data_IF_987629425540
#
_entry.id   IF_987629425540
#
_cell.length_a   1.000
_cell.length_b   1.000
_cell.length_c   1.000
_cell.angle_alpha   90.00
_cell.angle_beta   90.00
_cell.angle_gamma   90.00
#
_symmetry.space_group_name_H-M   'P 1'
#
loop_
_entity.id
_entity.type
_entity.pdbx_description
1 polymer ?
#
# COMPACT_ATOMS: atom_id res chain seq x y z
N UNK A 1 -8.30 -22.29 -24.75
CA UNK A 1 -8.43 -21.58 -23.73
C UNK A 1 -6.57 -21.16 -23.17
N UNK A 2 -6.47 -20.60 -23.16
CA UNK A 2 -5.03 -19.91 -23.20
C UNK A 2 -4.55 -20.80 -21.02
N UNK A 3 -3.77 -21.75 -21.29
CA UNK A 3 -3.60 -22.14 -19.94
C UNK A 3 -2.61 -20.90 -19.27
N UNK A 4 -1.63 -19.88 -19.77
CA UNK A 4 -1.15 -19.07 -19.73
C UNK A 4 -1.90 -18.07 -18.75
N UNK A 5 -3.26 -18.05 -19.23
CA UNK A 5 -3.87 -16.95 -18.29
C UNK A 5 -4.18 -17.53 -16.82
N UNK A 6 -4.84 -18.44 -17.07
CA UNK A 6 -4.97 -18.95 -15.75
C UNK A 6 -3.91 -19.06 -14.89
N UNK A 7 -2.80 -19.41 -15.77
CA UNK A 7 -1.27 -19.70 -14.46
C UNK A 7 -1.20 -18.60 -14.22
N UNK A 8 -0.73 -17.47 -15.18
CA UNK A 8 -0.64 -16.12 -14.42
C UNK A 8 -1.30 -15.57 -13.12
N UNK A 9 -2.80 -15.95 -13.28
CA UNK A 9 -3.62 -15.14 -12.41
C UNK A 9 -3.97 -16.48 -11.33
N UNK A 10 -3.35 -17.73 -11.33
CA UNK A 10 -3.64 -18.32 -10.40
C UNK A 10 -5.56 -18.93 -10.36
N UNK A 11 -5.82 -18.77 -11.30
CA UNK A 11 -7.08 -18.84 -11.42
C UNK A 11 -8.10 -20.30 -11.43
N UNK A 12 -9.04 -20.56 -10.73
CA UNK A 12 -9.57 -21.60 -10.30
C UNK A 12 -10.27 -22.29 -11.60
N UNK A 13 -10.43 -23.51 -12.23
CA UNK A 13 -11.41 -24.08 -12.83
C UNK A 13 -12.46 -25.28 -12.26
N UNK A 14 -13.61 -24.86 -12.56
CA UNK A 14 -13.54 -24.50 -13.95
C UNK A 14 -14.19 -22.93 -14.15
N UNK A 15 -14.20 -22.30 -12.95
CA UNK A 15 -14.80 -20.86 -12.63
C UNK A 15 -14.40 -19.93 -13.56
N UNK A 16 -13.30 -19.89 -13.92
CA UNK A 16 -11.96 -18.67 -15.14
C UNK A 16 -12.97 -19.50 -16.32
N UNK A 17 -12.69 -20.44 -16.89
CA UNK A 17 -13.19 -20.63 -17.94
C UNK A 17 -14.89 -19.93 -18.07
N UNK A 18 -15.54 -20.31 -17.16
CA UNK A 18 -17.01 -19.88 -17.45
C UNK A 18 -17.07 -18.35 -17.34
N UNK A 19 -16.37 -17.77 -16.58
CA UNK A 19 -16.43 -16.10 -16.30
C UNK A 19 -15.90 -15.81 -17.65
N UNK A 20 -14.98 -16.49 -18.19
CA UNK A 20 -14.70 -15.66 -19.68
C UNK A 20 -15.06 -16.18 -20.51
N UNK A 21 -16.17 -17.15 -20.58
CA UNK A 21 -17.02 -17.23 -22.07
C UNK A 21 -18.07 -16.55 -21.67
N UNK A 22 -18.81 -15.65 -20.27
CA UNK A 22 -20.09 -15.37 -20.22
C UNK A 22 -19.33 -13.55 -20.69
N UNK A 23 -18.15 -13.55 -20.16
CA UNK A 23 -17.55 -11.45 -20.31
C UNK A 23 -17.98 -11.95 -22.23
N UNK A 24 -17.47 -12.86 -23.04
CA UNK A 24 -17.11 -12.99 -24.48
C UNK A 24 -18.76 -13.16 -25.09
N UNK A 25 -19.66 -13.70 -23.91
CA UNK A 25 -21.04 -13.60 -25.02
C UNK A 25 -21.60 -11.73 -24.32
N UNK A 26 -21.42 -11.93 -23.49
CA UNK A 26 -21.94 -10.07 -22.98
C UNK A 26 -21.41 -9.16 -23.35
N UNK A 27 -19.58 -9.14 -23.68
CA UNK A 27 -19.37 -8.07 -24.52
C UNK A 27 -19.17 -8.20 -26.09
N UNK A 28 -20.01 -9.51 -26.99
CA UNK A 28 -19.80 -9.68 -28.32
C UNK A 28 -18.38 -9.84 -28.70
N UNK A 29 -16.82 -10.05 -28.00
CA UNK A 29 -15.78 -10.10 -28.32
C UNK A 29 -15.46 -11.55 -28.06
N UNK A 30 -14.90 -12.16 -28.92
CA UNK A 30 -14.79 -13.38 -29.04
C UNK A 30 -12.98 -13.24 -29.12
N UNK A 31 -12.05 -14.88 -28.30
CA UNK A 31 -11.22 -15.14 -28.18
C UNK A 31 -10.49 -14.17 -27.60
N UNK A 32 -10.79 -13.14 -27.04
CA UNK A 32 -9.94 -11.92 -25.97
C UNK A 32 -8.96 -12.96 -25.11
N UNK A 33 -8.88 -14.37 -24.28
CA UNK A 33 -7.82 -14.66 -24.25
C UNK A 33 -6.85 -15.24 -24.93
N UNK A 34 -7.16 -15.65 -25.81
CA UNK A 34 -5.59 -15.57 -27.15
C UNK A 34 -4.95 -14.61 -27.41
N UNK A 35 -5.88 -13.60 -27.99
CA UNK A 35 -5.47 -12.27 -28.21
C UNK A 35 -4.55 -11.63 -27.00
N UNK A 36 -5.02 -11.94 -26.16
CA UNK A 36 -4.45 -10.96 -24.61
C UNK A 36 -3.10 -12.02 -24.48
N UNK A 37 -2.95 -13.43 -24.96
CA UNK A 37 -1.93 -14.11 -24.38
C UNK A 37 -0.53 -13.91 -25.52
N UNK A 38 -0.81 -13.90 -26.57
CA UNK A 38 -0.08 -13.29 -27.50
C UNK A 38 0.03 -12.16 -27.30
N UNK A 39 -0.17 -11.28 -27.02
CA UNK A 39 -0.10 -9.58 -26.29
C UNK A 39 1.22 -10.38 -25.33
N UNK A 40 0.73 -10.87 -24.34
CA UNK A 40 1.76 -10.74 -23.32
C UNK A 40 3.17 -11.62 -23.93
N UNK A 41 2.98 -12.71 -24.63
CA UNK A 41 4.14 -13.48 -25.14
C UNK A 41 5.33 -12.24 -26.30
N UNK A 42 4.20 -11.53 -26.71
CA UNK A 42 5.35 -10.54 -27.52
C UNK A 42 5.88 -9.59 -26.65
N UNK A 43 4.96 -8.84 -25.71
CA UNK A 43 5.91 -8.17 -24.69
C UNK A 43 6.88 -8.23 -23.93
N UNK A 44 6.69 -9.82 -24.14
CA UNK A 44 7.90 -10.54 -22.96
C UNK A 44 8.78 -10.90 -23.88
N UNK A 45 9.03 -11.24 -25.01
CA UNK A 45 10.05 -11.20 -25.93
C UNK A 45 10.51 -9.90 -26.49
N UNK A 46 9.65 -9.01 -26.30
CA UNK A 46 10.05 -7.88 -26.67
C UNK A 46 11.23 -7.00 -25.63
N UNK A 47 10.28 -7.19 -24.46
CA UNK A 47 11.20 -6.70 -22.68
C UNK A 47 12.57 -7.89 -23.00
N UNK A 48 12.63 -9.37 -22.69
CA UNK A 48 13.91 -10.08 -22.81
C UNK A 48 14.94 -9.30 -23.91
N UNK A 49 14.58 -9.12 -25.31
CA UNK A 49 15.32 -8.42 -26.01
C UNK A 49 16.02 -7.08 -25.91
N UNK A 50 14.95 -6.23 -25.07
CA UNK A 50 15.60 -4.85 -24.29
C UNK A 50 16.75 -4.97 -23.20
N UNK A 51 16.89 -5.90 -22.91
CA UNK A 51 17.33 -6.51 -21.67
C UNK A 51 19.22 -7.57 -22.61
N UNK A 52 18.94 -7.59 -24.05
CA UNK A 52 20.11 -7.95 -24.51
C UNK A 52 20.10 -9.41 -24.64
N UNK A 53 19.10 -10.00 -24.32
CA UNK A 53 18.91 -11.80 -24.08
C UNK A 53 17.89 -12.10 -25.62
N UNK A 54 18.43 -13.26 -26.15
CA UNK A 54 17.38 -13.64 -26.85
C UNK A 54 16.58 -14.51 -26.61
N UNK A 55 14.82 -14.16 -26.87
CA UNK A 55 14.05 -14.49 -25.98
C UNK A 55 13.49 -16.50 -26.70
N UNK A 56 14.05 -16.98 -27.31
CA UNK A 56 14.44 -18.29 -27.65
C UNK A 56 15.12 -19.49 -26.81
N UNK A 57 16.09 -18.45 -26.34
CA UNK A 57 17.38 -19.39 -26.14
C UNK A 57 17.89 -18.56 -24.30
N UNK A 58 17.00 -18.20 -23.67
CA UNK A 58 16.90 -17.50 -22.32
C UNK A 58 16.81 -18.09 -21.29
N UNK A 59 17.52 -18.96 -20.33
CA UNK A 59 17.50 -19.77 -19.43
C UNK A 59 16.56 -18.50 -17.96
N UNK A 60 16.10 -19.16 -17.21
CA UNK A 60 15.08 -18.56 -16.08
C UNK A 60 16.39 -17.61 -15.14
N UNK A 61 17.47 -17.91 -15.29
CA UNK A 61 18.37 -18.10 -14.14
C UNK A 61 18.93 -17.02 -14.89
N UNK A 62 19.34 -16.61 -16.16
CA UNK A 62 19.89 -15.79 -17.17
C UNK A 62 18.92 -14.45 -17.17
N UNK A 63 18.08 -14.60 -17.15
CA UNK A 63 16.68 -13.66 -17.46
C UNK A 63 16.46 -13.13 -15.64
N UNK A 64 16.47 -13.68 -14.86
CA UNK A 64 16.54 -13.06 -13.45
C UNK A 64 17.69 -12.31 -13.00
N UNK A 65 19.02 -12.70 -13.75
CA UNK A 65 20.02 -12.00 -13.15
C UNK A 65 20.69 -10.77 -14.11
N UNK A 66 19.44 -11.08 -15.02
CA UNK A 66 19.44 -9.70 -16.10
C UNK A 66 18.62 -8.45 -15.76
N UNK A 67 17.36 -8.97 -15.07
CA UNK A 67 16.81 -8.13 -14.02
C UNK A 67 17.14 -7.61 -13.19
N UNK A 68 18.01 -8.46 -12.00
CA UNK A 68 19.15 -7.60 -10.23
C UNK A 68 19.32 -7.02 -11.16
N UNK A 69 20.03 -6.99 -12.44
CA UNK A 69 21.51 -5.65 -12.58
C UNK A 69 20.93 -4.41 -13.23
N UNK A 70 19.44 -4.84 -13.99
CA UNK A 70 18.26 -3.74 -14.29
C UNK A 70 18.34 -2.81 -13.04
N UNK A 71 17.82 -3.65 -11.66
CA UNK A 71 17.20 -2.91 -11.16
C UNK A 71 18.27 -2.19 -10.53
N UNK A 72 19.81 -3.21 -9.96
CA UNK A 72 20.79 -2.52 -9.35
C UNK A 72 20.70 -1.21 -9.96
N UNK A 73 21.15 -0.94 -11.62
CA UNK A 73 21.25 0.19 -12.35
C UNK A 73 20.50 1.05 -12.00
N UNK A 74 19.24 0.88 -11.76
CA UNK A 74 18.07 1.85 -11.73
C UNK A 74 18.06 2.50 -10.65
N UNK A 75 18.55 1.16 -9.28
CA UNK A 75 18.07 2.26 -7.64
C UNK A 75 19.77 3.33 -7.57
N UNK A 76 21.37 2.42 -8.14
CA UNK A 76 21.89 3.71 -8.26
C UNK A 76 21.76 4.92 -8.88
N UNK A 77 21.15 4.65 -9.88
CA UNK A 77 21.11 6.24 -11.04
C UNK A 77 20.41 7.25 -9.92
N UNK A 78 18.84 6.35 -9.39
CA UNK A 78 17.93 7.03 -8.17
C UNK A 78 18.96 7.25 -7.06
N UNK A 79 19.26 6.69 -6.42
CA UNK A 79 20.14 7.21 -5.43
C UNK A 79 21.22 8.66 -5.51
N UNK A 80 21.94 8.37 -6.82
CA UNK A 80 22.90 9.44 -7.29
C UNK A 80 21.98 10.94 -7.70
N UNK A 81 20.71 10.63 -8.45
CA UNK A 81 20.29 12.03 -8.44
C UNK A 81 19.43 12.43 -7.30
N UNK A 82 19.55 12.20 -6.22
CA UNK A 82 19.23 12.71 -4.57
C UNK A 82 20.62 12.91 -3.83
N UNK A 83 21.76 12.73 -4.64
CA UNK A 83 22.79 13.08 -3.83
C UNK A 83 23.38 12.11 -3.12
N UNK A 84 23.23 10.91 -2.96
CA UNK A 84 23.34 10.33 -2.07
C UNK A 84 23.70 8.56 -2.94
N UNK A 85 23.92 7.51 -2.19
CA UNK A 85 24.68 6.87 -2.79
C UNK A 85 23.70 4.99 -2.44
N UNK A 86 23.40 3.93 -3.28
CA UNK A 86 22.69 2.85 -3.15
C UNK A 86 23.40 1.99 -1.91
N UNK A 87 24.59 2.25 -0.97
CA UNK A 87 25.44 1.51 -0.16
C UNK A 87 25.34 2.95 1.03
N UNK A 88 24.45 4.22 0.80
CA UNK A 88 24.06 4.66 1.73
C UNK A 88 23.48 4.20 2.87
N UNK A 89 23.43 4.79 4.37
CA UNK A 89 22.88 4.01 5.59
C UNK A 89 21.66 4.70 5.34
N UNK A 90 20.59 4.17 5.52
CA UNK A 90 18.74 4.06 5.99
C UNK A 90 18.53 5.32 6.05
N UNK A 91 19.30 5.73 7.69
CA UNK A 91 19.25 6.65 8.33
C UNK A 91 19.43 8.07 7.47
N UNK A 92 20.39 7.86 6.23
CA UNK A 92 20.58 8.83 5.00
C UNK A 92 20.04 9.24 4.13
N UNK A 93 19.30 7.82 3.45
CA UNK A 93 18.96 8.00 2.65
C UNK A 93 17.52 8.65 2.11
N UNK A 94 16.99 7.96 3.20
CA UNK A 94 15.47 7.69 3.68
C UNK A 94 14.97 9.55 3.69
N UNK A 95 15.36 10.04 4.36
CA UNK A 95 15.06 11.49 4.13
C UNK A 95 15.29 12.41 3.59
N UNK A 96 16.63 11.81 2.54
CA UNK A 96 16.33 12.33 0.76
C UNK A 96 15.19 12.01 0.01
N UNK A 97 14.96 10.76 0.43
CA UNK A 97 14.45 10.25 -0.70
C UNK A 97 12.32 11.25 0.13
N UNK A 98 12.05 10.98 1.37
CA UNK A 98 11.12 12.00 1.37
C UNK A 98 10.88 13.67 0.89
N UNK A 99 12.34 14.31 0.64
CA UNK A 99 12.33 15.47 0.87
C UNK A 99 12.57 15.53 -0.92
N UNK A 100 12.58 14.60 -1.65
CA UNK A 100 12.30 14.61 -3.07
C UNK A 100 10.84 14.43 -3.67
N UNK A 101 10.12 13.54 -2.67
CA UNK A 101 8.54 13.30 -2.70
C UNK A 101 8.00 14.04 -2.65
N UNK A 102 8.64 15.18 -1.43
CA UNK A 102 7.85 16.27 -0.74
C UNK A 102 8.16 17.63 -1.79
N UNK A 103 8.99 17.95 -2.70
CA UNK A 103 8.97 18.56 -3.52
C UNK A 103 8.65 18.49 -4.97
N UNK A 104 8.32 17.41 -5.57
CA UNK A 104 7.77 16.73 -6.58
C UNK A 104 6.23 17.30 -6.39
N UNK A 105 5.87 18.43 -7.68
CA UNK A 105 4.37 18.71 -7.44
C UNK A 105 3.70 17.83 -8.24
N UNK A 106 2.52 17.20 -7.49
CA UNK A 106 1.99 16.28 -7.63
C UNK A 106 0.63 16.80 -6.56
N UNK A 107 -0.51 16.27 -7.26
CA UNK A 107 -2.11 16.76 -6.43
C UNK A 107 -1.61 15.76 -5.14
N UNK A 108 -2.11 16.83 -4.12
CA UNK A 108 -1.68 16.20 -2.84
C UNK A 108 -2.87 16.26 -1.90
N UNK A 109 -4.25 17.19 -2.55
CA UNK A 109 -5.07 17.70 -1.30
C UNK A 109 -6.21 15.97 -1.24
N UNK A 110 -6.58 15.97 -0.05
CA UNK A 110 -7.19 14.82 0.34
C UNK A 110 -8.24 15.27 1.34
N UNK A 111 -9.71 15.20 1.41
CA UNK A 111 -10.85 15.09 2.32
C UNK A 111 -10.56 14.02 3.23
N UNK A 112 -10.27 14.73 4.63
CA UNK A 112 -10.00 13.59 5.70
C UNK A 112 -10.81 13.70 6.96
N UNK A 113 -10.83 12.88 7.67
CA UNK A 113 -11.18 12.62 9.08
C UNK A 113 -9.99 14.18 9.95
N UNK A 114 -11.04 15.33 10.37
CA UNK A 114 -10.40 16.19 11.19
C UNK A 114 -8.91 15.59 12.59
N UNK A 115 -7.96 15.94 12.96
CA UNK A 115 -7.34 15.34 13.75
C UNK A 115 -7.82 15.64 14.68
N UNK A 116 -8.55 16.58 15.53
CA UNK A 116 -9.74 16.96 16.76
C UNK A 116 -10.70 16.05 16.92
N UNK A 117 -11.27 15.33 16.09
CA UNK A 117 -12.33 14.29 15.75
C UNK A 117 -11.48 12.95 16.09
N UNK A 118 -10.54 12.76 15.73
CA UNK A 118 -9.24 11.51 15.66
C UNK A 118 -8.67 11.51 17.21
N UNK A 119 -8.46 12.47 17.87
CA UNK A 119 -8.51 12.63 19.58
C UNK A 119 -9.56 12.28 20.05
N UNK A 120 -10.75 12.87 20.24
CA UNK A 120 -12.18 13.14 20.82
C UNK A 120 -12.58 11.24 20.79
N UNK A 121 -11.91 10.27 19.43
CA UNK A 121 -12.20 8.88 19.45
C UNK A 121 -11.02 8.34 20.24
N UNK A 122 -9.63 9.15 20.28
CA UNK A 122 -9.23 8.31 21.35
C UNK A 122 -9.23 9.09 22.59
N UNK A 123 -9.74 9.48 23.12
CA UNK A 123 -10.03 10.11 24.56
C UNK A 123 -11.17 8.92 25.23
N UNK A 124 -12.39 8.44 24.35
CA UNK A 124 -13.44 7.59 24.27
C UNK A 124 -12.76 6.29 24.64
N UNK A 125 -11.26 5.88 23.98
CA UNK A 125 -10.68 4.80 23.65
C UNK A 125 -9.30 4.65 23.76
N UNK A 126 -8.78 5.24 25.00
CA UNK A 126 -7.26 5.54 25.05
C UNK A 126 -6.05 3.97 24.59
N UNK A 127 -5.28 4.16 23.59
CA UNK A 127 -4.50 3.22 23.65
C UNK A 127 -3.19 3.29 24.93
N UNK A 128 -3.65 2.39 25.80
CA UNK A 128 -3.13 1.93 26.81
C UNK A 128 -1.81 1.56 26.54
N UNK A 129 -1.32 0.39 25.69
CA UNK A 129 -0.28 -0.08 25.14
C UNK A 129 0.91 0.90 25.02
N UNK A 130 0.34 1.68 23.77
CA UNK A 130 1.25 3.08 23.64
C UNK A 130 1.61 4.23 24.14
N UNK A 131 0.68 4.53 25.58
CA UNK A 131 1.03 5.27 26.12
C UNK A 131 1.55 4.97 27.18
N UNK A 132 1.76 3.33 27.70
CA UNK A 132 3.00 2.90 28.64
C UNK A 132 4.27 2.71 27.86
N UNK A 133 4.31 2.57 26.45
CA UNK A 133 5.29 1.93 25.44
C UNK A 133 6.47 3.97 25.52
N UNK A 134 5.38 4.83 25.18
CA UNK A 134 5.90 6.67 25.10
C UNK A 134 6.26 6.84 26.77
N UNK A 135 5.84 6.45 27.83
CA UNK A 135 6.17 6.55 29.10
C UNK A 135 4.96 7.68 29.53
N UNK A 136 3.95 8.03 28.84
CA UNK A 136 2.89 8.96 29.47
C UNK A 136 1.46 8.18 30.23
N UNK A 137 0.80 9.37 31.45
CA UNK A 137 0.54 8.50 32.00
C UNK A 137 -1.11 9.34 31.74
N UNK A 138 -1.34 10.59 31.04
CA UNK A 138 -1.89 11.09 30.34
C UNK A 138 -2.10 11.13 28.76
N UNK A 139 -3.69 10.72 28.24
CA UNK A 139 -3.35 11.24 26.49
C UNK A 139 -3.40 13.05 26.45
N UNK A 140 -3.91 13.80 26.81
CA UNK A 140 -3.77 15.33 27.12
C UNK A 140 -1.99 15.71 26.83
N UNK A 141 -0.92 14.98 27.84
CA UNK A 141 0.25 15.37 28.09
C UNK A 141 0.75 14.53 26.82
N UNK A 142 0.04 13.36 25.61
CA UNK A 142 0.74 12.38 25.04
C UNK A 142 0.20 13.09 23.98
N UNK A 143 -0.64 13.71 23.54
CA UNK A 143 -1.63 14.50 22.69
C UNK A 143 -0.83 16.58 22.36
N UNK A 144 0.38 16.54 23.58
CA UNK A 144 0.64 17.93 23.60
C UNK A 144 2.15 17.91 22.94
N UNK A 145 3.00 16.48 23.45
CA UNK A 145 4.32 16.33 23.39
C UNK A 145 4.94 15.52 21.94
N UNK A 146 3.49 14.66 21.30
CA UNK A 146 4.27 13.87 20.59
C UNK A 146 3.39 13.96 19.22
N UNK A 147 3.68 14.06 18.00
CA UNK A 147 3.60 14.36 16.51
C UNK A 147 1.96 13.40 16.38
N UNK A 148 1.04 13.61 16.12
CA UNK A 148 -0.57 13.03 16.53
C UNK A 148 -0.62 11.97 15.46
N UNK A 149 0.26 12.36 13.98
CA UNK A 149 0.12 11.55 12.48
C UNK A 149 0.85 10.57 13.38
N UNK A 150 2.19 10.66 13.90
CA UNK A 150 2.74 9.56 14.68
C UNK A 150 1.90 8.47 15.41
N UNK A 151 1.56 9.14 16.42
CA UNK A 151 0.30 8.79 17.22
C UNK A 151 -0.44 7.78 16.40
N UNK A 152 -1.14 8.43 15.92
CA UNK A 152 -2.45 7.25 15.17
C UNK A 152 -2.09 6.46 14.15
N UNK A 153 -0.90 6.86 13.43
CA UNK A 153 -0.23 5.33 12.37
C UNK A 153 -0.15 4.42 13.47
N UNK A 154 0.94 4.51 14.16
CA UNK A 154 1.02 3.28 15.32
C UNK A 154 -0.11 2.84 16.31
N UNK A 155 -1.16 3.19 16.14
CA UNK A 155 -2.49 2.27 16.63
C UNK A 155 -2.49 0.99 15.94
N UNK A 156 -2.03 1.10 14.26
CA UNK A 156 -1.73 -0.26 13.48
C UNK A 156 -1.04 -1.28 14.09
N UNK A 157 0.01 -1.01 15.21
CA UNK A 157 1.00 -2.00 15.54
C UNK A 157 1.16 -2.50 17.13
N UNK A 158 0.29 -1.17 17.68
CA UNK A 158 1.33 -0.97 19.40
C UNK A 158 -0.11 -1.62 19.95
N UNK A 159 -1.49 -1.43 19.80
CA UNK A 159 -2.74 -2.21 20.80
C UNK A 159 -3.35 -3.58 20.42
N UNK A 160 -3.00 -4.23 18.87
CA UNK A 160 -3.53 -5.23 18.79
C UNK A 160 -4.86 -5.28 17.85
N UNK A 161 -5.27 -6.42 17.71
CA UNK A 161 -5.76 -6.81 16.66
C UNK A 161 -7.59 -6.96 17.17
N UNK A 162 -7.65 -7.00 18.67
CA UNK A 162 -8.93 -6.88 19.39
C UNK A 162 -9.69 -5.63 19.51
N UNK A 163 -8.19 -4.71 20.05
CA UNK A 163 -8.29 -3.46 19.65
C UNK A 163 -8.94 -2.33 18.75
N UNK A 164 -8.19 -2.85 17.70
CA UNK A 164 -8.57 -2.22 16.39
C UNK A 164 -9.78 -2.96 15.94
N UNK A 165 -10.37 -4.25 16.51
CA UNK A 165 -11.81 -4.07 15.63
C UNK A 165 -12.85 -3.42 16.79
N UNK A 166 -12.58 -2.76 18.28
CA UNK A 166 -13.68 -2.27 19.08
C UNK A 166 -13.36 -1.08 18.53
N UNK A 167 -12.34 -0.29 18.11
CA UNK A 167 -11.86 1.05 17.05
C UNK A 167 -12.73 1.25 16.32
N UNK A 168 -12.95 0.48 15.61
CA UNK A 168 -13.53 0.47 14.01
C UNK A 168 -14.66 0.20 14.45
N UNK A 169 -15.86 -0.22 15.76
CA UNK A 169 -17.21 -0.42 16.03
C UNK A 169 -17.12 1.43 16.43
N UNK A 170 -16.44 1.51 17.18
CA UNK A 170 -16.76 3.08 18.19
C UNK A 170 -16.52 4.11 16.54
N UNK A 171 -15.29 4.23 15.93
CA UNK A 171 -15.27 4.67 14.29
C UNK A 171 -16.83 5.02 13.85
N UNK A 172 -17.22 3.77 13.32
CA UNK A 172 -18.58 3.26 12.45
C UNK A 172 -19.59 4.33 13.06
N UNK A 173 -19.41 4.40 14.13
CA UNK A 173 -21.06 4.25 15.23
C UNK A 173 -20.51 6.42 15.40
N UNK A 174 -19.83 6.99 15.19
CA UNK A 174 -19.19 8.02 15.61
C UNK A 174 -19.19 9.00 14.62
N UNK A 175 -18.39 8.88 13.30
CA UNK A 175 -18.17 9.50 12.45
C UNK A 175 -19.14 10.52 11.18
N UNK A 176 -18.86 11.09 11.09
CA UNK A 176 -19.88 12.32 9.94
C UNK A 176 -19.25 12.72 8.70
N UNK A 177 -20.04 13.04 8.16
CA UNK A 177 -19.44 13.76 6.69
C UNK A 177 -18.69 15.11 7.07
N UNK A 178 -19.40 15.83 8.56
CA UNK A 178 -18.40 17.42 9.28
C UNK A 178 -17.54 16.95 9.63
N UNK A 179 -17.40 15.94 10.10
CA UNK A 179 -16.13 15.57 10.78
C UNK A 179 -14.76 15.34 10.24
N UNK A 180 -15.02 16.09 8.81
CA UNK A 180 -13.91 15.51 7.58
C UNK A 180 -13.74 16.88 7.49
N UNK A 181 -12.29 17.57 6.62
CA UNK A 181 -11.79 18.71 5.74
C UNK A 181 -10.98 18.04 5.25
N UNK A 182 -10.46 19.46 3.95
CA UNK A 182 -9.78 19.39 3.01
C UNK A 182 -8.12 19.59 3.67
N UNK A 183 -7.51 18.96 3.46
CA UNK A 183 -6.00 19.46 3.39
C UNK A 183 -5.06 18.31 2.76
N UNK A 184 -3.86 19.29 2.83
CA UNK A 184 -2.11 18.24 2.17
C UNK A 184 -2.10 17.07 2.73
N UNK A 185 -1.90 15.96 2.11
CA UNK A 185 -1.19 14.90 2.41
C UNK A 185 -0.06 14.66 2.91
N UNK A 186 0.00 14.49 4.45
CA UNK A 186 1.27 14.47 5.37
C UNK A 186 2.22 13.17 5.01
N UNK A 187 3.69 13.58 4.64
CA UNK A 187 4.72 12.71 4.40
C UNK A 187 5.95 13.02 6.08
N UNK A 188 5.22 11.93 6.39
CA UNK A 188 6.75 12.18 7.82
C UNK A 188 7.10 10.23 7.87
N UNK A 189 8.75 10.97 8.86
CA UNK A 189 9.54 9.85 9.29
C UNK A 189 9.34 9.87 10.91
N UNK A 190 8.72 8.50 10.91
CA UNK A 190 8.87 8.75 12.47
C UNK A 190 10.15 8.29 13.13
N UNK A 191 9.99 8.97 14.75
CA UNK A 191 11.14 8.81 15.57
C UNK A 191 11.63 7.71 15.14
N UNK A 192 12.98 7.06 15.22
CA UNK A 192 13.85 6.16 15.27
C UNK A 192 13.65 5.29 16.81
N UNK A 193 13.94 6.18 17.75
CA UNK A 193 13.88 5.69 19.27
C UNK A 193 12.65 5.58 20.09
N UNK A 194 11.80 6.48 19.14
CA UNK A 194 10.61 5.88 20.03
C UNK A 194 9.89 4.88 19.35
N UNK A 195 9.93 4.24 18.16
CA UNK A 195 8.76 3.44 17.30
C UNK A 195 9.66 2.14 16.58
N UNK A 196 11.10 2.21 16.87
CA UNK A 196 12.01 1.14 16.05
C UNK A 196 11.52 -0.34 16.54
N UNK A 197 10.94 -0.55 17.89
CA UNK A 197 11.04 -1.28 18.16
C UNK A 197 9.62 -2.42 18.29
N UNK A 198 8.42 -1.51 18.39
CA UNK A 198 7.10 -1.97 17.77
C UNK A 198 6.98 -1.89 16.29
N UNK A 199 7.63 -1.29 15.91
CA UNK A 199 7.58 -1.00 14.08
C UNK A 199 8.53 -2.40 13.43
N UNK A 200 9.30 -3.16 14.29
CA UNK A 200 9.63 -4.36 13.30
C UNK A 200 8.94 -5.50 12.76
N UNK A 201 8.22 -5.83 13.83
CA UNK A 201 7.03 -6.89 12.80
C UNK A 201 6.40 -6.79 12.01
N UNK A 202 6.13 -5.25 11.91
CA UNK A 202 5.07 -4.78 10.52
C UNK A 202 6.27 -4.70 9.44
N UNK A 203 7.56 -4.19 9.84
CA UNK A 203 8.67 -4.21 8.69
C UNK A 203 8.94 -5.64 8.24
N UNK A 204 9.18 -6.39 8.95
CA UNK A 204 9.48 -7.94 8.44
C UNK A 204 8.01 -8.37 8.15
N UNK A 205 7.22 -8.58 8.59
CA UNK A 205 5.71 -9.12 7.90
C UNK A 205 5.42 -8.21 6.32
N UNK A 206 5.65 -6.89 5.92
CA UNK A 206 5.14 -6.46 5.17
C UNK A 206 6.59 -6.60 4.11
N UNK A 207 7.95 -6.32 4.29
CA UNK A 207 8.82 -6.49 3.78
C UNK A 207 9.22 -5.22 3.44
N UNK A 208 8.73 -3.94 3.62
CA UNK A 208 8.71 -2.57 4.02
C UNK A 208 7.93 -1.69 4.88
N UNK A 209 8.96 -0.79 4.67
CA UNK A 209 8.55 0.12 6.01
C UNK A 209 8.00 1.73 5.70
N UNK A 210 6.95 1.96 4.41
CA UNK A 210 6.27 2.86 4.04
C UNK A 210 4.61 2.57 4.26
N UNK A 211 4.03 3.13 5.76
CA UNK A 211 2.21 2.73 5.33
C UNK A 211 1.74 4.20 5.48
N UNK A 212 0.55 3.62 5.53
CA UNK A 212 -0.35 5.02 5.59
C UNK A 212 -1.76 5.16 6.56
N UNK A 213 -2.23 5.92 6.79
CA UNK A 213 -3.65 6.05 7.61
C UNK A 213 -4.31 7.10 6.40
N UNK A 214 -5.29 6.37 5.41
CA UNK A 214 -6.17 6.67 4.92
C UNK A 214 -7.37 7.72 5.04
N UNK A 215 -7.63 7.67 6.18
CA UNK A 215 -8.28 8.13 6.87
C UNK A 215 -8.04 9.42 7.63
N UNK A 216 -6.65 9.62 7.81
CA UNK A 216 -6.41 10.90 8.64
C UNK A 216 -5.07 11.23 7.25
N UNK A 217 -5.43 10.83 5.90
CA UNK A 217 -4.38 11.37 4.63
C UNK A 217 -2.58 11.81 5.18
N UNK A 218 -2.20 10.58 5.98
CA UNK A 218 -0.89 10.71 6.12
C UNK A 218 -0.43 9.34 6.04
N UNK A 219 0.94 9.31 5.30
CA UNK A 219 2.14 8.85 5.01
C UNK A 219 2.84 8.35 5.72
N UNK A 220 3.66 7.60 6.14
CA UNK A 220 4.30 7.71 7.77
C UNK A 220 5.82 6.42 6.89
N UNK A 221 6.99 6.50 6.84
CA UNK A 221 8.40 6.35 6.96
C UNK A 221 8.15 5.20 8.43
N UNK A 222 8.43 4.28 8.77
CA UNK A 222 8.36 3.68 9.63
C UNK A 222 10.11 3.09 10.35
N UNK A 223 10.55 3.36 11.21
CA UNK A 223 12.18 3.25 11.22
C UNK A 223 12.08 1.71 11.38
N UNK A 224 13.36 0.80 10.73
CA UNK A 224 13.51 0.09 10.49
C UNK A 224 14.77 -0.79 11.08
N UNK A 225 15.56 -1.45 11.85
CA UNK A 225 16.65 -1.81 12.39
C UNK A 225 17.77 -1.57 11.85
N UNK A 226 17.17 -2.28 10.38
CA UNK A 226 18.51 -2.47 9.36
C UNK A 226 19.27 -0.75 8.88
N UNK A 227 20.22 -0.99 8.77
CA UNK A 227 21.37 0.09 9.02
C UNK A 227 21.31 0.35 7.06
N UNK A 228 21.60 -0.38 6.51
CA UNK A 228 21.53 -1.07 5.16
C UNK A 228 20.78 -1.28 4.36
N UNK A 229 20.02 -1.33 3.31
CA UNK A 229 19.18 -1.63 2.19
C UNK A 229 19.22 -1.80 0.83
N UNK A 230 19.73 -2.52 0.05
CA UNK A 230 19.67 -3.10 -1.41
C UNK A 230 17.87 -2.74 -1.92
N UNK A 231 18.54 -1.54 -2.84
CA UNK A 231 17.10 -1.52 -3.35
C UNK A 231 15.81 -0.35 -3.03
N UNK A 232 16.42 0.34 -2.22
CA UNK A 232 15.87 1.17 -1.07
C UNK A 232 15.63 2.54 -1.68
N UNK A 233 15.70 3.09 -2.48
CA UNK A 233 15.10 4.34 -3.31
C UNK A 233 14.35 4.06 -4.36
N UNK A 234 14.44 2.76 -5.45
CA UNK A 234 13.90 2.54 -6.02
C UNK A 234 12.41 1.70 -5.42
N UNK A 235 12.69 1.48 -4.60
CA UNK A 235 11.41 0.81 -3.37
C UNK A 235 10.69 1.84 -2.63
N UNK A 236 11.43 2.57 -2.02
CA UNK A 236 10.51 3.67 -1.60
C UNK A 236 9.93 5.15 -1.80
N UNK A 237 10.54 5.28 -2.75
CA UNK A 237 9.87 6.28 -3.76
C UNK A 237 8.70 6.33 -4.44
N UNK A 238 8.51 4.82 -5.50
CA UNK A 238 7.67 4.39 -6.00
C UNK A 238 6.33 3.92 -4.82
N UNK A 239 6.67 3.62 -3.26
CA UNK A 239 5.67 3.15 -2.30
C UNK A 239 4.82 4.81 -2.09
N UNK A 240 5.71 5.38 -1.89
CA UNK A 240 5.17 6.72 -1.05
C UNK A 240 4.17 7.33 -2.75
N UNK A 241 4.83 7.56 -3.49
CA UNK A 241 3.60 8.02 -5.01
C UNK A 241 2.25 7.05 -4.90
N UNK A 242 2.50 5.95 -4.50
CA UNK A 242 1.65 4.38 -4.59
C UNK A 242 0.48 5.27 -3.42
N UNK A 243 1.33 5.56 -2.79
CA UNK A 243 0.26 6.33 -1.13
C UNK A 243 -0.18 7.21 -1.24
N UNK A 244 0.37 8.27 -2.21
CA UNK A 244 -0.50 9.47 -2.34
C UNK A 244 -1.46 9.12 -3.13
N UNK A 245 -1.44 8.12 -4.00
CA UNK A 245 -2.39 8.09 -5.29
C UNK A 245 -3.76 7.53 -4.24
N UNK A 246 -3.10 6.33 -3.45
CA UNK A 246 -3.87 5.33 -3.04
C UNK A 246 -5.15 6.28 -1.51
N UNK A 247 -4.08 7.47 -0.60
CA UNK A 247 -4.94 8.38 -0.16
C UNK A 247 -6.09 9.22 -1.21
N UNK A 248 -5.37 9.74 -1.61
CA UNK A 248 -6.62 10.60 -3.02
C UNK A 248 -7.76 9.60 -3.64
N UNK A 249 -7.48 8.40 -3.91
CA UNK A 249 -8.74 7.41 -4.26
C UNK A 249 -9.41 7.30 -3.23
N UNK A 250 -8.96 6.94 -1.87
CA UNK A 250 -9.97 6.78 -1.00
C UNK A 250 -10.64 8.02 -0.50
N UNK A 251 -9.55 9.28 -0.52
CA UNK A 251 -10.72 10.61 -0.31
C UNK A 251 -11.63 11.40 -0.89
N UNK A 252 -11.44 10.65 -2.66
CA UNK A 252 -12.42 11.07 -3.22
C UNK A 252 -13.66 10.33 -3.14
N UNK A 253 -13.46 8.91 -2.50
CA UNK A 253 -14.31 8.18 -2.58
C UNK A 253 -15.42 8.23 -1.23
N UNK A 254 -14.46 8.77 -0.40
CA UNK A 254 -15.10 9.23 1.01
C UNK A 254 -16.72 10.13 1.01
N UNK A 255 -15.67 11.27 0.03
CA UNK A 255 -16.48 12.63 -0.63
C UNK A 255 -17.49 12.05 -1.06
N UNK A 256 -17.57 11.37 -2.12
CA UNK A 256 -18.65 10.36 -2.83
C UNK A 256 -19.47 10.18 -1.92
N UNK A 257 -19.38 9.29 -0.67
CA UNK A 257 -20.07 8.44 0.24
C UNK A 257 -20.61 9.67 0.87
N UNK A 258 -19.98 10.89 1.09
CA UNK A 258 -20.86 11.51 2.12
C UNK A 258 -22.32 12.30 2.49
N UNK A 259 -22.83 11.92 1.33
CA UNK A 259 -24.39 11.46 1.48
C UNK A 259 -25.48 10.72 1.71
N UNK A 260 -24.29 9.22 1.72
CA UNK A 260 -24.53 7.84 2.03
C UNK A 260 -25.25 8.07 3.72
N UNK A 261 -26.63 7.57 3.57
CA UNK A 261 -26.43 6.65 5.01
C UNK A 261 -25.54 5.98 5.53
N UNK A 262 -25.54 6.10 7.14
CA UNK A 262 -24.53 5.23 7.47
C UNK A 262 -22.99 5.66 7.43
N UNK A 263 -22.90 6.62 6.74
CA UNK A 263 -21.78 7.51 6.54
C UNK A 263 -20.66 6.52 7.21
N UNK A 264 -20.14 6.38 8.48
CA UNK A 264 -19.08 6.07 9.25
C UNK A 264 -19.04 4.43 8.91
N UNK A 265 -19.80 3.75 8.91
CA UNK A 265 -20.10 2.18 8.31
C UNK A 265 -19.59 1.87 7.15
N UNK A 266 -20.34 3.12 6.26
CA UNK A 266 -19.49 2.50 4.45
C UNK A 266 -17.69 3.10 5.18
N UNK A 267 -16.84 4.23 5.16
CA UNK A 267 -15.87 4.63 5.78
C UNK A 267 -15.06 3.02 6.19
N UNK A 268 -15.55 2.78 7.20
CA UNK A 268 -14.70 1.55 8.14
C UNK A 268 -14.91 0.22 7.53
N UNK A 269 -15.99 -0.15 6.87
CA UNK A 269 -16.09 -1.49 5.98
C UNK A 269 -14.79 -1.34 4.60
N UNK A 270 -15.28 -0.05 4.18
CA UNK A 270 -13.44 -0.07 2.62
C UNK A 270 -12.57 0.24 3.51
N UNK A 271 -11.90 0.68 4.73
CA UNK A 271 -10.45 0.22 5.48
C UNK A 271 -10.37 -0.96 5.80
N UNK A 272 -11.60 -1.79 6.14
CA UNK A 272 -11.06 -3.19 6.95
C UNK A 272 -10.95 -4.05 5.53
N UNK A 273 -12.38 -4.03 5.10
CA UNK A 273 -12.61 -5.42 4.06
C UNK A 273 -12.87 -4.75 2.69
N UNK A 274 -12.47 -5.44 2.04
CA UNK A 274 -12.68 -5.49 0.34
C UNK A 274 -13.46 -6.18 0.03
N UNK A 275 -14.93 -6.47 0.32
CA UNK A 275 -15.60 -7.12 0.11
C UNK A 275 -15.90 -7.31 -1.46
N UNK A 276 -15.26 -8.12 -1.80
CA UNK A 276 -15.34 -9.07 -3.19
C UNK A 276 -16.57 -8.95 -4.13
N UNK A 277 -17.80 -8.32 -3.07
CA UNK A 277 -19.19 -8.12 -3.70
C UNK A 277 -19.21 -7.63 -4.82
N UNK A 278 -18.58 -6.76 -4.72
CA UNK A 278 -19.10 -5.51 -6.09
C UNK A 278 -19.01 -6.23 -7.38
N UNK A 279 -18.99 -6.88 -7.72
CA UNK A 279 -19.38 -7.64 -9.29
C UNK A 279 -20.00 -8.85 -8.86
N UNK A 280 -20.63 -9.49 -9.80
CA UNK A 280 -21.05 -10.93 -9.93
C UNK A 280 -20.91 -11.27 -11.44
N UNK A 281 -19.91 -12.25 -11.87
CA UNK A 281 -19.93 -13.10 -13.11
C UNK A 281 -20.41 -14.59 -12.60
N UNK A 282 -21.50 -15.10 -13.47
CA UNK A 282 -21.53 -16.66 -14.26
C UNK A 282 -21.74 -17.33 -12.51
N UNK A 283 -22.90 -16.10 -11.63
CA UNK A 283 -23.04 -15.96 -9.67
C UNK A 283 -21.87 -16.42 -8.92
N UNK A 284 -20.62 -15.82 -9.46
CA UNK A 284 -19.64 -15.48 -8.45
C UNK A 284 -19.51 -14.48 -8.28
N UNK A 285 -19.02 -13.88 -6.96
CA UNK A 285 -18.75 -12.60 -6.51
C UNK A 285 -17.26 -12.54 -7.15
N UNK A 286 -16.84 -11.30 -7.81
CA UNK A 286 -15.49 -11.32 -8.54
C UNK A 286 -14.74 -9.81 -7.87
N UNK A 287 -13.76 -10.14 -7.47
CA UNK A 287 -12.85 -9.21 -6.64
C UNK A 287 -11.72 -8.41 -7.68
N UNK A 288 -12.28 -7.58 -8.32
CA UNK A 288 -11.82 -7.30 -9.60
C UNK A 288 -10.03 -6.45 -9.45
N UNK A 289 -9.99 -5.52 -7.93
CA UNK A 289 -8.75 -4.66 -7.35
C UNK A 289 -7.55 -5.49 -7.51
N UNK A 290 -7.58 -6.79 -7.52
CA UNK A 290 -6.03 -7.53 -6.83
C UNK A 290 -5.94 -8.67 -8.25
N UNK A 291 -5.47 -7.72 -9.34
CA UNK A 291 -4.45 -8.81 -9.93
C UNK A 291 -3.10 -9.03 -10.14
N UNK A 292 -2.81 -8.60 -9.08
CA UNK A 292 -1.29 -8.16 -9.12
C UNK A 292 -0.78 -9.09 -7.78
N UNK A 293 -0.41 -10.27 -8.27
CA UNK A 293 0.31 -11.36 -7.34
C UNK A 293 1.80 -10.99 -6.70
N UNK A 294 1.73 -10.82 -5.34
CA UNK A 294 2.96 -10.35 -4.95
C UNK A 294 3.75 -12.19 -4.18
N UNK A 295 4.66 -11.97 -5.67
CA UNK A 295 5.26 -13.58 -5.50
C UNK A 295 6.01 -13.47 -4.11
N UNK A 296 7.46 -12.82 -4.17
CA UNK A 296 7.59 -12.20 -2.95
C UNK A 296 7.25 -12.82 -1.60
N UNK A 297 6.24 -12.92 -1.37
CA UNK A 297 5.11 -13.77 0.01
C UNK A 297 4.82 -15.10 -0.19
N UNK A 298 5.48 -15.61 -1.37
CA UNK A 298 5.16 -17.31 -2.15
C UNK A 298 6.14 -18.08 -0.27
N UNK A 299 7.53 -17.37 -0.32
CA UNK A 299 8.67 -17.52 0.34
C UNK A 299 9.70 -18.73 -0.93
N UNK A 300 9.41 -18.73 -1.74
CA UNK A 300 10.03 -19.22 -3.17
C UNK A 300 11.23 -18.82 -2.99
N UNK A 301 12.63 -19.32 -2.86
CA UNK A 301 13.79 -19.04 -3.25
C UNK A 301 13.62 -19.81 -5.26
N UNK A 302 14.40 -19.03 -6.13
CA UNK A 302 14.18 -19.35 -7.48
C UNK A 302 15.71 -20.42 -7.23
#
# INVERSE_FOLDING_TARGET
MTKILRDLLNAEEPLFTKSLKELEHLTLKRSIDVKLSAEILEKTASVIRSLGLDPRDTSDKELFHALDDRVRFHNENLALSIGSSDDAQVAEIVPKLVNLANSIKVPRTCWVLKKSIAKDLLRQMPPKKMMKHLGYRSLESMFKNEDFSEIYTALRFSEGAEWLNEYNKLFSKSITPSDFENRQIELIIMNYDKWADITSEFVDKKRHNITHTKELGVIVVVPMKQTHMRGLALKTLPLIFHYINEIRLYSAFFKLKSTSAHFGKVITETLIADTGTGAVIANHHIHWRVIQRYFGKLGQQP
#
